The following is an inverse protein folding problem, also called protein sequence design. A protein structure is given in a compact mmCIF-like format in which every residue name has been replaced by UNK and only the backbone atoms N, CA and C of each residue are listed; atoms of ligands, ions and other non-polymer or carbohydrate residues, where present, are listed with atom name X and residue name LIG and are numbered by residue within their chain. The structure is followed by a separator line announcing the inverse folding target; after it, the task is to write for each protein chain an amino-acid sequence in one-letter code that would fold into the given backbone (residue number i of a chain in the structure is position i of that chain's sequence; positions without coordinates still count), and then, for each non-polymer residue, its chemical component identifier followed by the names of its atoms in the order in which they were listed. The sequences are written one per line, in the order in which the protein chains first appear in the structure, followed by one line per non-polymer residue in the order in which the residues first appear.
data_IF_924550018992
#
_entry.id   IF_924550018992
#
_cell.length_a   1.000
_cell.length_b   1.000
_cell.length_c   1.000
_cell.angle_alpha   90.00
_cell.angle_beta   90.00
_cell.angle_gamma   90.00
#
_symmetry.space_group_name_H-M   'P 1'
#
loop_
_entity.id
_entity.type
_entity.pdbx_description
1 polymer ?
#
# COMPACT_ATOMS: atom_id res chain seq x y z
N UNK A 1 -3.21 16.91 -0.31
CA UNK A 1 -2.73 16.26 -0.27
C UNK A 1 -1.75 15.24 0.48
N UNK A 2 -1.80 13.75 0.74
CA UNK A 2 -1.34 13.23 1.41
C UNK A 2 -0.97 12.25 0.81
N UNK A 3 0.45 11.94 1.58
CA UNK A 3 1.37 10.99 0.85
C UNK A 3 2.25 10.14 2.44
N UNK A 4 1.66 8.54 2.35
CA UNK A 4 2.17 8.19 3.25
C UNK A 4 2.53 6.98 3.21
N UNK A 5 3.61 6.77 3.68
CA UNK A 5 4.59 5.51 3.38
C UNK A 5 4.66 4.38 4.38
N UNK A 6 4.26 3.25 4.50
CA UNK A 6 4.40 2.14 5.37
C UNK A 6 5.58 1.42 4.76
N UNK A 7 5.82 0.62 5.65
CA UNK A 7 6.94 -0.39 5.90
C UNK A 7 6.49 -2.02 6.24
N UNK A 8 5.99 -2.59 5.22
CA UNK A 8 4.88 -4.04 5.21
C UNK A 8 5.67 -5.03 5.20
N UNK A 9 5.43 -6.44 5.79
CA UNK A 9 6.18 -7.37 5.83
C UNK A 9 5.33 -8.35 4.71
N UNK A 10 6.45 -9.20 4.04
CA UNK A 10 6.09 -10.07 2.85
C UNK A 10 4.57 -10.93 3.09
N UNK A 11 4.19 -11.18 4.27
CA UNK A 11 2.82 -11.39 4.40
C UNK A 11 2.09 -10.45 4.33
N UNK A 12 2.43 -9.02 4.73
CA UNK A 12 1.01 -8.55 4.81
C UNK A 12 1.26 -7.69 3.10
N UNK A 13 2.29 -7.57 2.25
CA UNK A 13 2.48 -7.57 0.77
C UNK A 13 0.99 -8.04 0.49
N UNK A 14 1.04 -9.76 0.79
CA UNK A 14 0.31 -10.18 0.13
C UNK A 14 -1.25 -10.45 0.11
N UNK A 15 -1.26 -9.80 1.54
CA UNK A 15 -2.56 -9.63 1.93
C UNK A 15 -3.44 -7.90 0.84
N UNK A 16 -1.92 -7.36 1.02
CA UNK A 16 -2.23 -5.85 -0.19
C UNK A 16 -2.79 -6.47 -1.16
N UNK A 17 -2.07 -6.73 -2.00
CA UNK A 17 -2.04 -7.37 -3.00
C UNK A 17 -3.49 -7.86 -3.07
N UNK A 18 -3.93 -8.80 -2.41
CA UNK A 18 -5.58 -9.67 -2.43
C UNK A 18 -6.37 -8.70 -2.52
N UNK A 19 -6.05 -7.37 -1.75
CA UNK A 19 -7.72 -6.73 -0.85
C UNK A 19 -7.60 -5.91 -2.56
N UNK A 20 -6.45 -4.97 -3.00
CA UNK A 20 -6.57 -4.20 -4.26
C UNK A 20 -6.36 -4.82 -6.01
N UNK A 21 -6.64 -6.11 -5.99
CA UNK A 21 -6.65 -6.52 -7.04
C UNK A 21 -7.16 -6.16 -7.87
N UNK A 22 -8.59 -6.11 -7.65
CA UNK A 22 -9.60 -5.57 -8.43
C UNK A 22 -9.60 -3.97 -8.83
N UNK A 23 -8.49 -3.55 -8.20
CA UNK A 23 -8.09 -1.82 -8.78
C UNK A 23 -6.57 -2.14 -9.45
N UNK A 24 -6.29 -2.96 -9.60
CA UNK A 24 -4.73 -3.36 -10.12
C UNK A 24 -4.63 -2.39 -11.68
N UNK A 25 -3.79 -1.78 -11.12
CA UNK A 25 -3.05 -0.75 -12.64
C UNK A 25 -1.55 -1.65 -12.99
N UNK A 26 -1.47 -1.19 -14.13
CA UNK A 26 0.26 -1.71 -14.97
C UNK A 26 1.14 -0.24 -14.23
N UNK A 27 2.30 -0.03 -13.73
CA UNK A 27 2.92 0.66 -13.70
C UNK A 27 4.50 0.36 -13.72
N UNK A 28 4.99 0.84 -14.74
CA UNK A 28 6.51 0.53 -14.96
C UNK A 28 7.16 1.27 -14.15
N UNK A 29 7.89 1.27 -13.03
CA UNK A 29 8.76 2.17 -12.77
C UNK A 29 9.37 0.97 -11.75
N UNK A 30 11.11 1.65 -11.87
CA UNK A 30 11.78 0.94 -10.93
C UNK A 30 11.44 0.53 -9.56
N UNK A 31 11.69 -0.64 -9.56
CA UNK A 31 11.71 -0.94 -7.95
C UNK A 31 9.95 -1.41 -7.35
N UNK A 32 9.05 -0.76 -8.40
CA UNK A 32 7.56 -1.15 -8.42
C UNK A 32 7.47 -2.46 -8.50
N UNK A 33 7.02 -3.74 -7.61
CA UNK A 33 5.56 -4.30 -7.95
C UNK A 33 4.47 -4.84 -7.74
N UNK A 34 3.73 -3.78 -7.54
CA UNK A 34 2.32 -3.82 -7.28
C UNK A 34 1.85 -2.44 -7.38
N UNK A 35 0.94 -1.92 -8.30
CA UNK A 35 0.36 -0.72 -8.13
C UNK A 35 -1.42 -0.87 -8.61
N UNK A 36 -2.09 -0.11 -7.68
CA UNK A 36 -3.46 0.16 -7.66
C UNK A 36 -3.47 1.43 -7.30
N UNK A 37 -5.05 1.47 -8.22
CA UNK A 37 -5.36 2.88 -8.23
C UNK A 37 -7.11 3.05 -7.76
N UNK A 38 -7.48 3.75 -6.71
CA UNK A 38 -9.11 3.86 -6.36
C UNK A 38 -9.26 5.14 -6.58
N UNK A 39 -10.74 5.46 -6.56
CA UNK A 39 -10.94 7.33 -7.06
C UNK A 39 -10.35 8.14 -6.65
N UNK A 40 -10.26 7.87 -5.58
CA UNK A 40 -9.22 8.82 -4.70
C UNK A 40 -8.20 8.87 -3.77
N UNK A 41 -7.43 7.62 -4.55
CA UNK A 41 -6.30 6.95 -3.71
C UNK A 41 -5.24 6.49 -4.72
N UNK A 42 -3.60 6.70 -4.56
CA UNK A 42 -2.96 5.66 -5.75
C UNK A 42 -2.33 4.91 -5.26
N UNK A 43 -1.85 3.73 -5.01
CA UNK A 43 -1.10 2.96 -4.05
C UNK A 43 -0.18 2.20 -4.68
N UNK A 44 1.27 2.17 -4.01
CA UNK A 44 2.38 1.69 -5.13
C UNK A 44 2.98 1.16 -3.88
N UNK A 45 3.30 -0.06 -3.85
CA UNK A 45 4.38 -1.22 -3.52
C UNK A 45 5.40 -1.56 -4.09
N UNK A 46 6.25 -1.23 -3.31
CA UNK A 46 7.97 -1.24 -3.79
C UNK A 46 8.97 -2.63 -3.40
N UNK A 47 9.67 -3.19 -4.06
CA UNK A 47 10.00 -4.32 -3.40
C UNK A 47 11.20 -4.13 -2.22
N UNK A 48 11.37 -2.96 -2.31
CA UNK A 48 12.06 -2.52 -0.61
C UNK A 48 10.81 -3.08 0.53
N UNK A 49 9.82 -3.43 0.31
CA UNK A 49 8.60 -3.40 1.32
C UNK A 49 8.08 -2.19 1.88
N UNK A 50 8.73 -1.11 0.79
CA UNK A 50 7.61 0.45 1.31
C UNK A 50 6.64 0.48 0.61
N UNK A 51 5.32 0.81 1.35
CA UNK A 51 3.57 0.55 0.27
C UNK A 51 3.35 2.04 0.86
N UNK A 52 3.19 3.19 -0.28
CA UNK A 52 2.67 4.21 -0.68
C UNK A 52 1.56 4.24 -0.98
N UNK A 53 0.90 5.27 0.23
CA UNK A 53 -0.77 5.82 -0.36
C UNK A 53 -0.69 7.12 -0.90
N UNK A 54 -1.31 7.80 -1.87
CA UNK A 54 -1.13 9.28 -2.38
C UNK A 54 -2.59 9.63 -2.92
N UNK A 55 -2.88 10.85 -2.34
CA UNK A 55 -4.17 11.22 -2.51
C UNK A 55 -5.18 11.50 -1.38
N UNK A 56 -6.44 11.93 -1.56
CA UNK A 56 -7.36 12.39 -0.29
C UNK A 56 -8.03 11.59 0.67
N UNK A 57 -7.72 9.74 -0.10
CA UNK A 57 -8.11 8.59 0.69
C UNK A 57 -6.89 8.29 1.22
N UNK A 58 -5.62 8.60 0.71
CA UNK A 58 -4.33 8.31 1.60
C UNK A 58 -4.46 7.52 3.03
N UNK A 59 -4.90 8.41 3.98
CA UNK A 59 -4.62 8.39 5.56
C UNK A 59 -6.16 7.44 6.06
N UNK A 60 -7.17 7.65 5.29
CA UNK A 60 -7.80 5.84 5.05
C UNK A 60 -7.47 4.59 4.77
N UNK A 61 -7.11 4.92 3.95
CA UNK A 61 -6.17 3.68 3.27
C UNK A 61 -5.04 3.10 4.51
N UNK A 62 -4.07 3.77 4.30
CA UNK A 62 -3.16 3.84 5.42
C UNK A 62 -3.65 3.33 6.82
N UNK A 63 -4.97 3.68 6.91
CA UNK A 63 -4.99 3.33 8.43
C UNK A 63 -5.39 2.26 8.57
N UNK A 64 -5.74 2.09 7.36
CA UNK A 64 -6.45 0.18 7.32
C UNK A 64 -5.22 -0.89 7.86
N UNK A 65 -4.24 -0.68 7.43
CA UNK A 65 -2.62 -1.07 6.94
C UNK A 65 -2.09 -0.69 7.98
N UNK A 66 -2.03 0.33 8.48
CA UNK A 66 -1.37 0.91 9.11
C UNK A 66 -1.77 0.04 11.03
N UNK A 67 -2.96 0.06 11.30
CA UNK A 67 -3.28 -0.49 12.26
C UNK A 67 -2.64 -1.99 12.41
N UNK A 68 -2.70 -2.99 11.50
CA UNK A 68 -1.90 -3.94 11.24
C UNK A 68 -0.60 -4.12 11.27
N UNK A 69 0.14 -2.84 10.55
CA UNK A 69 1.88 -3.12 11.28
C UNK A 69 1.83 -2.97 12.39
N UNK A 70 1.48 -1.73 13.04
CA UNK A 70 1.46 -1.70 14.30
C UNK A 70 1.14 -2.52 14.93
N UNK A 71 0.32 -3.32 15.27
CA UNK A 71 -0.16 -4.13 15.94
C UNK A 71 1.27 -5.56 15.92
N UNK A 72 1.22 -6.01 14.84
CA UNK A 72 2.66 -6.70 14.17
C UNK A 72 3.66 -6.08 15.23
N UNK A 73 4.11 -4.97 14.68
CA UNK A 73 5.27 -4.89 15.47
C UNK A 73 5.58 -4.46 16.95
N UNK A 74 4.46 -4.97 17.56
CA UNK A 74 4.44 -4.65 18.92
C UNK A 74 4.54 -6.03 19.46
N UNK A 75 3.87 -6.78 18.33
CA UNK A 75 3.60 -8.33 19.05
C UNK A 75 4.66 -9.03 18.67
#
# INVERSE_FOLDING_TARGET
MSNIVLSISTNIQKEVMAYYAANYIERKAAGVIFAAKLPDTSITMYKSGKLMFQGGGAEREAARWGTIIYYWSKG
#
